data_IF_239139745294
#
_entry.id   IF_239139745294
#
_cell.length_a   1.000
_cell.length_b   1.000
_cell.length_c   1.000
_cell.angle_alpha   90.00
_cell.angle_beta   90.00
_cell.angle_gamma   90.00
#
_symmetry.space_group_name_H-M   'P 1'
#
loop_
_entity.id
_entity.type
_entity.pdbx_description
1 polymer ?
#
# COMPACT_ATOMS: atom_id res chain seq x y z
N UNK A 1 32.55 -47.27 38.14
CA UNK A 1 33.76 -46.21 37.33
C UNK A 1 33.24 -45.86 36.23
N UNK A 2 32.10 -44.56 36.94
CA UNK A 2 32.41 -43.26 36.93
C UNK A 2 32.33 -42.68 35.16
N UNK A 3 31.32 -41.93 35.56
CA UNK A 3 30.89 -40.27 35.77
C UNK A 3 31.91 -39.46 35.34
N UNK A 4 32.21 -38.43 34.43
CA UNK A 4 31.03 -37.04 34.55
C UNK A 4 31.35 -36.48 33.18
N UNK A 5 30.91 -35.78 32.52
CA UNK A 5 30.63 -34.54 32.63
C UNK A 5 31.48 -33.43 33.07
N UNK A 6 31.93 -32.72 32.54
CA UNK A 6 32.60 -31.25 31.84
C UNK A 6 33.93 -31.16 31.83
N UNK A 7 34.57 -30.55 30.55
CA UNK A 7 35.06 -29.25 30.90
C UNK A 7 34.93 -28.29 29.92
N UNK A 8 34.17 -27.21 29.77
CA UNK A 8 34.08 -26.10 29.02
C UNK A 8 35.58 -24.99 29.83
N UNK A 9 36.84 -25.39 28.72
CA UNK A 9 37.42 -24.40 29.03
C UNK A 9 37.93 -23.79 27.42
N UNK A 10 37.58 -23.00 26.51
CA UNK A 10 38.17 -22.26 25.87
C UNK A 10 37.55 -20.30 25.95
N UNK A 11 37.61 -20.08 26.26
CA UNK A 11 37.30 -19.03 27.20
C UNK A 11 38.79 -18.42 27.60
N UNK A 12 39.78 -17.50 26.90
CA UNK A 12 39.49 -16.30 26.53
C UNK A 12 41.12 -16.15 25.61
N UNK A 13 40.65 -14.99 24.31
CA UNK A 13 41.91 -14.10 24.16
C UNK A 13 43.40 -14.60 23.15
N UNK A 14 43.18 -14.14 22.17
CA UNK A 14 44.15 -12.97 22.04
C UNK A 14 43.62 -12.47 20.01
N UNK A 15 43.34 -10.94 20.41
CA UNK A 15 43.78 -10.03 19.68
C UNK A 15 44.75 -9.49 18.92
N UNK A 16 45.38 -10.29 17.86
CA UNK A 16 45.65 -9.15 16.83
C UNK A 16 46.75 -8.97 15.56
N UNK A 17 46.05 -8.75 14.51
CA UNK A 17 47.21 -8.46 12.91
C UNK A 17 46.38 -9.27 11.94
N UNK A 18 45.61 -8.62 11.30
CA UNK A 18 46.02 -7.31 10.28
C UNK A 18 45.83 -7.72 8.92
N UNK A 19 45.03 -7.99 8.34
CA UNK A 19 45.17 -7.67 7.13
C UNK A 19 43.97 -8.03 6.48
N UNK A 20 42.65 -7.02 5.63
CA UNK A 20 42.22 -7.33 4.21
C UNK A 20 41.58 -5.89 4.20
N UNK A 21 42.02 -5.46 3.06
CA UNK A 21 41.70 -4.02 2.42
C UNK A 21 40.63 -4.30 1.72
N UNK A 22 39.34 -4.37 2.17
CA UNK A 22 37.86 -4.40 1.70
C UNK A 22 36.96 -3.61 2.73
N UNK A 23 37.28 -2.39 3.16
CA UNK A 23 36.60 -1.76 4.29
C UNK A 23 35.97 -0.69 3.13
N UNK A 24 36.08 -0.12 2.04
CA UNK A 24 35.33 0.85 0.84
C UNK A 24 35.21 0.68 -0.06
N UNK A 25 33.59 -1.01 0.22
CA UNK A 25 32.67 -0.61 -0.50
C UNK A 25 31.18 -0.94 0.30
N UNK A 26 31.15 -0.41 1.26
CA UNK A 26 29.65 -0.81 2.07
C UNK A 26 29.22 0.25 2.55
N UNK A 27 28.39 0.93 1.18
CA UNK A 27 27.29 2.09 0.87
C UNK A 27 26.42 1.82 1.64
N UNK A 28 25.78 2.18 2.99
CA UNK A 28 24.90 2.52 3.27
C UNK A 28 23.98 1.78 3.08
N UNK A 29 23.70 0.32 3.62
CA UNK A 29 22.50 -0.41 3.90
C UNK A 29 21.87 -0.34 5.15
N UNK A 30 21.02 1.23 5.13
CA UNK A 30 19.77 0.80 6.14
C UNK A 30 18.86 0.10 6.37
N UNK A 31 19.10 -0.78 7.20
CA UNK A 31 17.58 -1.75 8.00
C UNK A 31 16.40 -0.51 7.30
N UNK A 32 15.99 -1.42 6.14
CA UNK A 32 13.90 -0.42 5.98
C UNK A 32 13.64 -0.91 7.08
N UNK A 33 13.16 0.31 8.15
CA UNK A 33 12.19 -0.10 9.07
C UNK A 33 11.01 -0.91 8.64
N UNK A 34 11.05 -1.94 8.57
CA UNK A 34 9.43 -2.44 8.68
C UNK A 34 8.71 -2.05 8.89
N UNK A 35 7.61 -0.99 8.56
CA UNK A 35 6.57 -0.29 8.69
C UNK A 35 5.96 -1.17 9.67
N UNK A 36 5.61 -0.36 10.67
CA UNK A 36 5.01 -1.22 11.94
C UNK A 36 3.76 -0.94 11.50
N UNK A 37 3.41 -2.65 11.91
CA UNK A 37 1.53 -3.07 11.34
C UNK A 37 0.78 -2.86 12.47
N UNK A 38 0.06 -2.09 11.78
CA UNK A 38 -1.54 -2.09 12.97
C UNK A 38 -2.64 -2.89 12.68
N UNK A 39 -2.76 -3.80 14.06
CA UNK A 39 -4.03 -4.69 13.90
C UNK A 39 -4.90 -3.80 13.90
N UNK A 40 -5.81 -4.46 13.14
CA UNK A 40 -7.13 -3.91 13.04
C UNK A 40 -8.47 -5.12 13.11
N UNK A 41 -9.02 -5.47 14.42
CA UNK A 41 -9.85 -6.39 14.78
C UNK A 41 -11.30 -5.79 14.50
N UNK A 42 -11.89 -7.04 13.17
CA UNK A 42 -13.41 -6.65 12.59
C UNK A 42 -13.99 -8.13 12.67
N UNK A 43 -15.22 -8.10 13.45
CA UNK A 43 -15.63 -8.99 14.04
C UNK A 43 -16.52 -9.50 12.87
N UNK A 44 -16.67 -10.42 11.92
CA UNK A 44 -17.17 -10.68 10.50
C UNK A 44 -18.55 -11.38 10.83
N UNK A 45 -19.68 -11.52 10.26
CA UNK A 45 -21.03 -12.62 10.49
C UNK A 45 -20.47 -13.77 9.71
N UNK A 46 -20.67 -14.82 10.46
CA UNK A 46 -20.14 -16.38 9.89
C UNK A 46 -20.39 -16.63 8.24
N UNK A 47 -21.50 -16.24 8.24
CA UNK A 47 -21.48 -16.14 6.75
C UNK A 47 -20.79 -15.57 5.79
N UNK A 48 -19.92 -14.48 5.72
CA UNK A 48 -19.19 -13.64 5.73
C UNK A 48 -17.61 -14.12 5.58
N UNK A 49 -17.21 -14.60 6.80
CA UNK A 49 -16.06 -15.22 7.27
C UNK A 49 -15.91 -16.23 6.04
N UNK A 50 -17.13 -17.47 5.90
CA UNK A 50 -17.22 -18.23 5.47
C UNK A 50 -17.15 -18.08 3.77
N UNK A 51 -17.52 -17.22 3.48
CA UNK A 51 -17.73 -16.56 1.61
C UNK A 51 -16.07 -16.08 1.45
N UNK A 52 -15.60 -15.22 2.43
CA UNK A 52 -14.00 -14.34 2.25
C UNK A 52 -13.13 -15.63 1.84
N UNK A 53 -13.35 -16.43 3.01
CA UNK A 53 -12.44 -17.90 2.81
C UNK A 53 -12.48 -18.46 1.92
N UNK A 54 -13.99 -18.79 1.19
CA UNK A 54 -14.01 -19.66 -0.13
C UNK A 54 -13.13 -19.08 -1.41
N UNK A 55 -13.28 -17.97 -1.40
CA UNK A 55 -12.95 -16.86 -2.25
C UNK A 55 -11.70 -16.56 -1.99
N UNK A 56 -10.85 -16.55 -0.88
CA UNK A 56 -9.80 -16.56 -1.13
C UNK A 56 -8.19 -18.14 -1.07
N UNK A 57 -9.21 -19.19 -1.02
CA UNK A 57 -8.97 -20.60 -1.17
C UNK A 57 -9.12 -20.35 -3.02
N UNK A 58 -10.22 -19.92 -3.63
CA UNK A 58 -10.11 -20.28 -5.15
C UNK A 58 -8.89 -19.25 -5.85
N UNK A 59 -8.56 -18.27 -5.28
CA UNK A 59 -7.32 -17.48 -5.94
C UNK A 59 -5.96 -17.54 -5.23
N UNK A 60 -6.23 -18.99 -4.58
CA UNK A 60 -4.88 -19.74 -3.97
C UNK A 60 -4.39 -18.46 -2.89
N UNK A 61 -4.23 -17.90 -1.68
CA UNK A 61 -4.63 -16.81 -1.29
C UNK A 61 -4.61 -16.95 0.34
N UNK A 62 -3.71 -16.45 1.09
CA UNK A 62 -4.39 -16.55 2.82
C UNK A 62 -5.65 -15.65 2.63
N UNK A 63 -6.50 -15.81 3.68
CA UNK A 63 -7.92 -14.95 3.80
C UNK A 63 -7.44 -13.61 4.35
N UNK A 64 -6.53 -13.71 5.32
CA UNK A 64 -5.95 -11.99 5.79
C UNK A 64 -5.64 -11.50 4.28
N UNK A 65 -4.72 -11.77 3.57
CA UNK A 65 -3.99 -11.19 2.36
C UNK A 65 -4.93 -10.74 1.38
N UNK A 66 -6.00 -11.72 1.00
CA UNK A 66 -6.83 -11.37 0.12
C UNK A 66 -7.71 -10.52 0.62
N UNK A 67 -8.64 -10.68 1.72
CA UNK A 67 -8.86 -9.47 2.47
C UNK A 67 -8.17 -8.01 2.52
N UNK A 68 -7.37 -8.08 2.82
CA UNK A 68 -6.64 -6.69 2.85
C UNK A 68 -6.52 -6.21 1.42
N UNK A 69 -6.01 -7.27 0.20
CA UNK A 69 -6.06 -6.92 -1.41
C UNK A 69 -7.82 -6.35 -2.08
N UNK A 70 -8.54 -7.08 -1.14
CA UNK A 70 -10.28 -6.55 -1.66
C UNK A 70 -10.39 -5.18 -0.68
N UNK A 71 -10.24 -4.90 0.42
CA UNK A 71 -10.09 -3.64 0.97
C UNK A 71 -9.58 -2.57 0.20
N UNK A 72 -8.23 -2.89 0.00
CA UNK A 72 -7.21 -2.03 -0.71
C UNK A 72 -8.12 -1.26 -1.95
N UNK A 73 -8.22 -2.44 -2.77
CA UNK A 73 -9.39 -1.99 -4.03
C UNK A 73 -10.45 -1.67 -3.95
N UNK A 74 -11.14 -1.58 -2.89
CA UNK A 74 -12.59 -0.98 -2.39
C UNK A 74 -12.41 0.22 -2.39
N UNK A 75 -11.23 0.70 -0.95
CA UNK A 75 -11.09 1.91 -1.13
C UNK A 75 -10.46 2.77 -2.34
N UNK A 76 -10.09 2.38 -3.06
CA UNK A 76 -9.47 3.26 -4.33
C UNK A 76 -10.66 3.82 -4.72
N UNK A 77 -11.68 2.61 -4.93
CA UNK A 77 -12.69 2.70 -5.69
C UNK A 77 -13.50 3.96 -4.88
N UNK A 78 -14.23 3.47 -3.73
CA UNK A 78 -14.85 4.35 -2.76
C UNK A 78 -14.05 5.97 -2.82
N UNK A 79 -12.94 6.36 -3.06
CA UNK A 79 -12.40 7.58 -3.22
C UNK A 79 -12.55 7.92 -4.16
N UNK A 80 -12.31 7.68 -5.02
CA UNK A 80 -12.98 7.64 -7.02
C UNK A 80 -14.22 8.10 -6.56
N UNK A 81 -15.51 7.54 -6.12
CA UNK A 81 -16.87 7.92 -6.03
C UNK A 81 -16.68 8.84 -5.55
N UNK A 82 -16.16 9.17 -3.89
CA UNK A 82 -16.56 10.25 -3.23
C UNK A 82 -15.69 11.38 -4.11
N UNK A 83 -14.79 11.71 -4.66
CA UNK A 83 -14.19 12.94 -5.07
C UNK A 83 -15.26 13.35 -6.40
N UNK A 84 -16.00 12.11 -7.23
CA UNK A 84 -16.61 12.33 -8.19
C UNK A 84 -18.26 13.02 -8.22
N UNK A 85 -18.55 12.47 -7.00
CA UNK A 85 -19.47 13.44 -5.91
C UNK A 85 -19.32 14.21 -5.61
N UNK A 86 -18.68 14.72 -4.72
CA UNK A 86 -18.07 16.31 -4.47
C UNK A 86 -18.00 17.24 -5.63
N UNK A 87 -17.16 16.67 -6.74
CA UNK A 87 -17.30 17.55 -8.12
C UNK A 87 -18.54 18.05 -8.72
N UNK A 88 -19.19 16.96 -8.56
CA UNK A 88 -20.54 16.95 -9.02
C UNK A 88 -21.69 17.69 -8.17
N UNK A 89 -21.37 17.68 -6.77
CA UNK A 89 -21.72 18.51 -6.15
C UNK A 89 -21.70 20.26 -6.11
N UNK A 90 -20.52 20.49 -6.04
CA UNK A 90 -19.68 21.75 -6.64
C UNK A 90 -20.06 21.87 -7.84
N UNK A 91 -20.07 21.27 -8.88
CA UNK A 91 -20.68 21.84 -10.64
C UNK A 91 -22.27 22.41 -10.48
N UNK A 92 -22.89 21.62 -9.63
CA UNK A 92 -24.29 22.07 -9.46
C UNK A 92 -24.68 23.41 -8.68
N UNK A 93 -23.65 23.28 -7.41
CA UNK A 93 -23.95 24.61 -7.05
C UNK A 93 -23.45 26.00 -7.78
N UNK A 94 -22.44 25.66 -8.31
CA UNK A 94 -22.18 26.80 -9.61
C UNK A 94 -22.54 26.74 -11.11
N UNK A 95 -23.25 26.21 -11.48
CA UNK A 95 -24.34 25.74 -12.61
C UNK A 95 -24.31 27.50 -12.98
N UNK A 96 -24.58 27.48 -14.04
CA UNK A 96 -25.06 29.05 -14.14
C UNK A 96 -24.27 30.51 -13.91
N UNK A 97 -23.46 30.22 -13.16
CA UNK A 97 -22.59 30.96 -12.48
C UNK A 97 -21.46 31.63 -13.43
N UNK A 98 -20.40 32.42 -13.49
CA UNK A 98 -19.35 33.15 -13.96
C UNK A 98 -18.50 31.60 -13.83
N UNK A 99 -18.53 31.33 -13.12
CA UNK A 99 -17.51 29.89 -13.18
C UNK A 99 -17.86 28.31 -13.67
N UNK A 100 -19.22 28.45 -14.30
CA UNK A 100 -19.51 27.28 -15.00
C UNK A 100 -18.95 27.38 -16.29
N UNK A 101 -19.11 28.48 -17.06
CA UNK A 101 -18.31 28.40 -18.39
C UNK A 101 -17.31 29.25 -18.24
N UNK A 102 -16.30 28.81 -19.16
CA UNK A 102 -14.74 29.61 -19.84
C UNK A 102 -15.43 30.25 -21.31
N UNK A 103 -15.82 31.44 -21.50
CA UNK A 103 -16.23 31.89 -22.50
C UNK A 103 -15.42 32.07 -23.69
N UNK A 104 -14.12 31.50 -23.35
CA UNK A 104 -13.18 31.35 -24.35
C UNK A 104 -13.03 29.72 -25.22
N UNK A 105 -13.44 29.11 -24.29
CA UNK A 105 -14.03 27.89 -24.13
C UNK A 105 -15.23 27.06 -25.24
N UNK A 106 -16.15 28.57 -24.70
CA UNK A 106 -17.08 28.22 -25.40
C UNK A 106 -17.07 28.40 -27.06
N UNK A 107 -16.50 29.66 -27.07
CA UNK A 107 -16.33 30.62 -28.58
C UNK A 107 -15.29 29.40 -29.35
N UNK A 108 -14.22 28.64 -28.93
CA UNK A 108 -13.43 27.64 -29.41
C UNK A 108 -14.25 26.29 -29.65
N UNK A 109 -15.18 26.28 -28.92
CA UNK A 109 -15.91 24.59 -29.36
C UNK A 109 -17.07 24.87 -30.39
N UNK A 110 -17.59 26.30 -30.24
CA UNK A 110 -18.53 26.69 -31.39
C UNK A 110 -17.55 26.60 -33.00
N UNK A 111 -16.27 27.45 -32.54
CA UNK A 111 -15.53 27.22 -33.74
C UNK A 111 -15.06 25.97 -34.25
N UNK A 112 -15.02 24.96 -33.38
CA UNK A 112 -14.43 23.80 -34.02
C UNK A 112 -15.35 22.72 -34.75
N UNK A 113 -16.21 22.80 -34.23
CA UNK A 113 -17.96 22.35 -34.79
C UNK A 113 -18.20 22.89 -36.37
N UNK A 114 -17.79 24.59 -36.10
CA UNK A 114 -18.32 24.97 -37.77
C UNK A 114 -17.15 24.58 -38.80
N UNK A 115 -15.95 24.31 -38.21
CA UNK A 115 -14.59 24.19 -39.08
C UNK A 115 -14.33 22.52 -39.24
N UNK A 116 -15.22 21.52 -38.92
CA UNK A 116 -15.73 20.41 -38.96
C UNK A 116 -16.40 19.95 -39.95
N UNK A 117 -17.43 21.19 -40.13
CA UNK A 117 -17.96 21.17 -42.07
C UNK A 117 -18.11 21.26 -43.04
#
# INVERSE_FOLDING_TARGET
MEIELQHAQSYTERRTRSADLAGWLFSWQLPAMIPATKNFHLPLPEAFYDELKSAAREVGLPATRFAQELMKTGFDEWRRTRRRQEIAAYARQVAGSTDDLDPELERAGIKSLVDDQ
#
